data_IF_943213836070
#
_entry.id   IF_943213836070
#
_cell.length_a   1.000
_cell.length_b   1.000
_cell.length_c   1.000
_cell.angle_alpha   90.00
_cell.angle_beta   90.00
_cell.angle_gamma   90.00
#
_symmetry.space_group_name_H-M   'P 1'
#
loop_
_entity.id
_entity.type
_entity.pdbx_description
1 polymer ?
#
# COMPACT_ATOMS: atom_id res chain seq x y z
N UNK A 1 -62.13 27.66 -35.97
CA UNK A 1 -62.15 28.35 -35.17
C UNK A 1 -61.48 27.26 -33.75
N UNK A 2 -60.50 27.29 -32.96
CA UNK A 2 -59.80 26.91 -31.74
C UNK A 2 -59.77 25.48 -31.35
N UNK A 3 -58.33 24.67 -31.63
CA UNK A 3 -57.50 24.10 -30.83
C UNK A 3 -57.53 24.77 -29.72
N UNK A 4 -57.16 24.13 -28.42
CA UNK A 4 -56.20 23.03 -27.93
C UNK A 4 -56.74 21.78 -27.39
N UNK A 5 -56.03 21.36 -26.36
CA UNK A 5 -55.04 20.64 -26.71
C UNK A 5 -54.40 19.42 -25.86
N UNK A 6 -53.30 18.74 -26.08
CA UNK A 6 -52.67 17.05 -25.71
C UNK A 6 -52.24 18.11 -24.31
N UNK A 7 -52.40 17.38 -23.01
CA UNK A 7 -51.88 17.15 -22.15
C UNK A 7 -51.05 16.16 -22.37
N UNK A 8 -49.79 16.38 -22.79
CA UNK A 8 -48.08 15.30 -22.38
C UNK A 8 -47.75 15.25 -21.28
N UNK A 9 -48.28 14.28 -19.81
CA UNK A 9 -47.82 14.30 -18.80
C UNK A 9 -46.30 13.65 -18.71
N UNK A 10 -45.57 15.10 -19.10
CA UNK A 10 -44.23 14.54 -18.40
C UNK A 10 -44.02 13.31 -17.00
N UNK A 11 -43.61 12.63 -17.05
CA UNK A 11 -42.60 12.01 -16.32
C UNK A 11 -41.79 12.07 -15.78
N UNK A 12 -41.44 13.02 -14.85
CA UNK A 12 -40.29 13.48 -13.93
C UNK A 12 -39.36 11.76 -13.51
N UNK A 13 -38.64 11.46 -14.56
CA UNK A 13 -37.53 10.47 -13.75
C UNK A 13 -36.78 11.20 -11.98
N UNK A 14 -37.15 11.20 -11.39
CA UNK A 14 -36.42 11.24 -10.43
C UNK A 14 -35.55 10.64 -10.30
N UNK A 15 -34.25 10.90 -10.42
CA UNK A 15 -33.02 10.52 -10.55
C UNK A 15 -32.96 10.29 -9.33
N UNK A 16 -33.13 9.35 -7.95
CA UNK A 16 -32.54 9.51 -6.99
C UNK A 16 -31.26 9.26 -6.77
N UNK A 17 -30.49 10.25 -6.51
CA UNK A 17 -29.13 10.61 -6.53
C UNK A 17 -28.77 9.62 -5.22
N UNK A 18 -28.49 8.46 -5.14
CA UNK A 18 -28.02 7.96 -4.20
C UNK A 18 -26.56 8.27 -3.62
N UNK A 19 -26.22 9.50 -1.89
CA UNK A 19 -25.03 9.24 -1.86
C UNK A 19 -24.23 8.23 -2.32
N UNK A 20 -23.62 8.28 -2.90
CA UNK A 20 -21.91 7.73 -2.94
C UNK A 20 -21.25 7.86 -2.03
N UNK A 21 -21.34 6.53 -1.00
CA UNK A 21 -20.73 6.82 0.34
C UNK A 21 -19.56 6.22 -0.45
N UNK A 22 -18.26 7.10 -0.99
CA UNK A 22 -17.30 6.30 -0.53
C UNK A 22 -16.55 6.33 0.24
N UNK A 23 -16.38 5.22 0.68
CA UNK A 23 -16.19 4.34 1.65
C UNK A 23 -14.59 4.86 0.94
N UNK A 24 -13.95 6.43 1.68
CA UNK A 24 -12.38 6.35 2.06
C UNK A 24 -12.20 4.93 2.93
N UNK A 25 -11.10 4.71 2.01
CA UNK A 25 -10.71 3.27 2.64
C UNK A 25 -9.87 3.79 3.78
N UNK A 26 -10.12 2.93 4.89
CA UNK A 26 -9.44 3.22 5.93
C UNK A 26 -7.62 3.10 5.59
N UNK A 27 -7.40 3.62 6.04
CA UNK A 27 -5.43 3.56 5.94
C UNK A 27 -5.13 2.71 7.18
N UNK A 28 -5.06 1.91 6.90
CA UNK A 28 -4.59 0.37 8.51
C UNK A 28 -3.11 1.16 8.49
N UNK A 29 -3.30 2.05 8.80
CA UNK A 29 -1.86 2.68 9.15
C UNK A 29 -2.09 1.82 10.66
N UNK A 30 -0.60 1.12 10.91
CA UNK A 30 0.16 -0.04 12.13
C UNK A 30 1.01 1.13 12.48
N UNK A 31 0.27 1.97 13.48
CA UNK A 31 0.83 2.59 14.45
C UNK A 31 0.95 1.93 15.32
N UNK A 32 2.23 1.59 16.07
CA UNK A 32 2.55 0.67 16.98
C UNK A 32 3.20 -0.30 16.68
N UNK A 33 4.81 0.08 16.70
CA UNK A 33 5.64 -1.60 16.97
C UNK A 33 5.22 -2.78 16.42
N UNK A 34 5.41 -2.83 15.09
CA UNK A 34 5.04 -4.50 15.01
C UNK A 34 6.58 -5.14 13.89
N UNK A 35 6.90 -6.39 15.22
CA UNK A 35 7.76 -7.35 14.47
C UNK A 35 8.31 -7.35 13.21
N UNK A 36 9.98 -7.64 12.26
CA UNK A 36 9.32 -7.61 10.63
C UNK A 36 8.31 -8.95 9.95
N UNK A 37 8.76 -9.88 11.09
CA UNK A 37 7.70 -11.21 10.74
C UNK A 37 6.27 -11.00 10.74
N UNK A 38 5.97 -10.27 11.93
CA UNK A 38 4.05 -9.78 11.66
C UNK A 38 4.13 -8.81 10.50
N UNK A 39 5.08 -7.49 10.02
CA UNK A 39 4.55 -7.16 9.22
C UNK A 39 4.57 -8.02 7.57
N UNK A 40 5.34 -8.84 7.08
CA UNK A 40 5.77 -9.72 6.36
C UNK A 40 4.38 -10.76 6.66
N UNK A 41 3.75 -11.43 7.37
CA UNK A 41 2.79 -12.20 7.60
C UNK A 41 1.63 -11.16 6.76
N UNK A 42 1.72 -9.87 7.36
CA UNK A 42 0.41 -9.02 6.67
C UNK A 42 0.89 -8.59 5.01
N UNK A 43 1.80 -8.55 4.60
CA UNK A 43 1.74 -8.27 3.40
C UNK A 43 1.70 -9.64 2.65
N UNK A 44 1.84 -10.87 3.02
CA UNK A 44 1.34 -11.94 2.57
C UNK A 44 -0.53 -11.83 2.93
N UNK A 45 -0.68 -11.49 3.33
CA UNK A 45 -2.66 -11.24 3.87
C UNK A 45 -2.78 -10.62 2.41
N UNK A 46 -2.40 -9.61 2.83
CA UNK A 46 -3.07 -8.58 1.38
C UNK A 46 -2.83 -8.40 0.24
N UNK A 47 -1.85 -9.33 -0.31
CA UNK A 47 -1.15 -9.74 -1.22
C UNK A 47 -2.11 -10.93 -1.96
N UNK A 48 -2.76 -12.13 -0.50
CA UNK A 48 -4.47 -12.85 -1.39
C UNK A 48 -5.24 -12.22 -1.29
N UNK A 49 -5.54 -10.61 -0.56
CA UNK A 49 -6.37 -10.17 -0.64
C UNK A 49 -6.83 -9.27 -2.34
N UNK A 50 -5.52 -9.14 -2.81
CA UNK A 50 -5.89 -8.56 -4.21
C UNK A 50 -4.91 -6.63 -3.77
N UNK A 51 -4.54 -6.78 -2.99
CA UNK A 51 -3.53 -5.74 -2.18
C UNK A 51 -2.31 -5.21 -3.00
N UNK A 52 -2.07 -4.15 -2.67
CA UNK A 52 -0.61 -3.94 -3.06
C UNK A 52 -0.45 -2.67 -2.15
N UNK A 53 1.38 -2.42 -1.90
CA UNK A 53 1.60 -1.37 -0.67
C UNK A 53 1.88 -0.51 -1.66
N UNK A 54 1.45 0.75 -1.34
CA UNK A 54 1.58 2.00 -2.39
C UNK A 54 2.54 2.69 -1.32
N UNK A 55 2.87 2.71 -0.18
CA UNK A 55 3.89 3.25 0.38
C UNK A 55 4.85 2.49 1.36
N UNK A 56 6.02 2.47 1.71
CA UNK A 56 6.55 1.70 2.93
C UNK A 56 7.39 2.59 3.42
N UNK A 57 6.95 3.01 4.86
CA UNK A 57 8.15 3.70 5.49
C UNK A 57 8.91 3.28 6.97
N UNK A 58 9.93 3.24 6.81
CA UNK A 58 10.65 3.47 8.66
C UNK A 58 10.95 4.42 8.85
N UNK A 59 11.01 4.19 10.15
CA UNK A 59 11.43 5.13 10.60
C UNK A 59 12.11 4.71 12.48
N UNK A 60 12.95 5.40 12.90
CA UNK A 60 13.58 5.09 14.34
C UNK A 60 13.74 6.36 15.16
N UNK A 61 13.71 6.41 16.53
CA UNK A 61 14.46 7.34 17.02
C UNK A 61 16.04 6.95 17.65
N UNK A 62 16.69 7.94 16.66
CA UNK A 62 18.23 7.30 17.14
C UNK A 62 18.65 7.31 18.32
N UNK A 63 18.02 8.56 18.84
CA UNK A 63 18.55 9.23 20.23
C UNK A 63 18.14 8.13 21.34
N UNK A 64 18.04 7.45 21.57
CA UNK A 64 17.57 6.27 22.64
C UNK A 64 18.42 5.52 22.29
N UNK A 65 18.39 4.83 23.55
CA UNK A 65 19.87 3.65 24.38
C UNK A 65 19.37 2.52 23.33
N UNK A 66 17.93 2.15 23.32
CA UNK A 66 17.54 1.36 22.62
C UNK A 66 16.32 1.36 21.60
N UNK A 67 17.21 1.16 19.96
CA UNK A 67 16.66 1.69 19.01
C UNK A 67 15.46 0.72 18.66
N UNK A 68 14.38 1.15 18.47
CA UNK A 68 12.90 0.71 17.78
C UNK A 68 12.47 0.75 16.50
N UNK A 69 13.05 0.19 15.81
CA UNK A 69 12.36 0.68 14.46
C UNK A 69 10.70 0.83 14.54
N UNK A 70 10.20 1.44 13.59
CA UNK A 70 8.58 1.41 13.41
C UNK A 70 8.80 1.94 11.79
N UNK A 71 7.45 1.10 11.43
CA UNK A 71 7.19 0.70 10.22
C UNK A 71 5.74 0.88 9.80
N UNK A 72 5.37 1.68 8.54
CA UNK A 72 4.16 2.45 8.62
C UNK A 72 4.16 1.78 6.69
N UNK A 73 3.13 0.93 6.36
CA UNK A 73 2.66 0.43 5.36
C UNK A 73 1.52 1.05 4.70
N UNK A 74 1.12 1.74 3.59
CA UNK A 74 0.24 1.87 3.42
C UNK A 74 -0.80 0.76 1.91
N UNK A 75 -2.24 0.14 1.81
CA UNK A 75 -2.00 -0.75 1.22
C UNK A 75 -3.30 -0.24 0.11
N UNK A 76 -3.24 -0.44 -1.09
CA UNK A 76 -4.09 0.20 -2.03
C UNK A 76 -4.79 -1.08 -2.85
N UNK A 77 -5.79 -1.23 -3.30
CA UNK A 77 -6.39 -2.02 -4.32
C UNK A 77 -5.31 -2.30 -5.54
N UNK A 78 -4.99 -3.53 -6.16
CA UNK A 78 -4.30 -3.83 -6.54
C UNK A 78 -4.77 -3.83 -8.52
N UNK A 79 -5.66 -2.57 -8.72
CA UNK A 79 -6.65 -2.54 -9.77
C UNK A 79 -5.19 -2.61 -11.43
N UNK A 80 -4.68 -2.55 -11.23
CA UNK A 80 -3.17 -2.71 -12.34
C UNK A 80 -2.78 -3.78 -12.92
N UNK A 81 -2.49 -4.66 -11.88
CA UNK A 81 -1.87 -5.97 -11.40
C UNK A 81 -0.07 -5.98 -11.75
N UNK A 82 0.25 -4.90 -10.47
CA UNK A 82 1.64 -4.30 -10.07
C UNK A 82 1.73 -5.34 -9.38
N UNK A 83 2.76 -6.32 -9.93
CA UNK A 83 3.79 -7.45 -9.30
C UNK A 83 4.58 -6.45 -8.06
N UNK A 84 5.04 -7.14 -7.03
CA UNK A 84 5.06 -6.35 -5.64
C UNK A 84 5.91 -6.98 -5.01
N UNK A 85 7.16 -6.70 -4.76
CA UNK A 85 8.29 -7.34 -3.05
C UNK A 85 8.52 -6.17 -2.59
N UNK A 86 7.81 -6.72 -0.94
CA UNK A 86 8.35 -5.91 -0.18
C UNK A 86 9.30 -6.89 1.00
N UNK A 87 10.19 -6.47 1.55
CA UNK A 87 11.15 -6.70 2.32
C UNK A 87 11.71 -5.98 3.37
N UNK A 88 11.00 -6.50 4.80
CA UNK A 88 11.31 -5.83 5.97
C UNK A 88 12.12 -6.88 7.00
N UNK A 89 13.30 -6.62 7.19
CA UNK A 89 14.20 -6.81 8.50
C UNK A 89 15.35 -6.65 9.06
N UNK A 90 15.88 -6.86 10.02
CA UNK A 90 17.64 -7.27 10.25
C UNK A 90 18.48 -7.87 9.72
N UNK A 91 19.50 -7.33 9.19
CA UNK A 91 20.77 -7.91 8.48
C UNK A 91 21.88 -7.28 8.30
N UNK A 92 22.88 -7.48 7.78
CA UNK A 92 23.85 -6.76 7.02
C UNK A 92 24.10 -6.41 5.57
N UNK A 93 22.88 -7.12 4.79
CA UNK A 93 22.97 -6.90 3.10
C UNK A 93 21.40 -6.57 2.54
N UNK A 94 21.81 -5.82 1.81
CA UNK A 94 20.45 -5.93 1.14
C UNK A 94 19.57 -6.64 -0.06
N UNK A 95 18.61 -7.31 0.36
CA UNK A 95 17.96 -8.46 -0.59
C UNK A 95 17.60 -7.52 -1.62
N UNK A 96 18.25 -8.07 -3.03
CA UNK A 96 17.38 -7.37 -4.34
C UNK A 96 16.36 -8.93 -4.87
N UNK A 97 14.62 -8.18 -5.22
CA UNK A 97 14.45 -9.42 -6.50
C UNK A 97 15.01 -9.78 -7.77
N UNK A 98 14.80 -11.21 -7.86
CA UNK A 98 15.08 -11.94 -9.38
C UNK A 98 16.85 -12.56 -8.96
N UNK A 99 17.38 -13.12 -9.92
CA UNK A 99 18.87 -13.65 -10.46
C UNK A 99 19.90 -12.36 -9.87
N UNK A 100 20.94 -12.54 -9.22
CA UNK A 100 21.77 -12.01 -9.38
C UNK A 100 23.01 -11.68 -10.59
N UNK A 101 22.69 -10.52 -11.38
CA UNK A 101 23.61 -10.26 -12.24
C UNK A 101 22.51 -10.18 -13.25
N UNK A 102 21.30 -10.22 -13.58
CA UNK A 102 20.65 -10.01 -14.75
C UNK A 102 19.19 -9.18 -14.40
N UNK A 103 18.62 -8.77 -15.46
CA UNK A 103 18.04 -7.32 -15.52
C UNK A 103 16.90 -8.33 -15.34
N UNK A 104 16.22 -8.24 -13.67
CA UNK A 104 14.89 -8.73 -13.15
C UNK A 104 13.83 -8.19 -13.89
N UNK A 105 13.76 -6.92 -14.22
CA UNK A 105 12.51 -5.99 -14.41
C UNK A 105 11.97 -5.39 -13.29
N UNK A 106 12.88 -5.14 -11.81
CA UNK A 106 12.00 -5.12 -10.46
C UNK A 106 12.97 -3.93 -10.81
N UNK A 107 11.68 -3.15 -10.28
CA UNK A 107 12.32 -1.33 -9.97
C UNK A 107 12.04 -1.10 -8.33
N UNK A 108 13.25 -0.64 -7.64
CA UNK A 108 12.92 -0.18 -6.59
C UNK A 108 12.19 1.01 -6.06
N UNK A 109 11.21 1.13 -5.41
CA UNK A 109 10.10 2.10 -5.05
C UNK A 109 10.63 2.87 -3.57
N UNK A 110 10.92 1.84 -2.70
CA UNK A 110 11.48 2.43 -1.41
C UNK A 110 12.41 1.84 -0.74
N UNK A 111 13.15 2.27 0.24
CA UNK A 111 14.30 2.46 0.31
C UNK A 111 14.88 2.75 1.48
N UNK A 112 14.52 2.29 2.58
CA UNK A 112 15.08 2.69 4.42
C UNK A 112 16.02 1.81 5.13
N UNK A 113 17.19 2.35 5.34
CA UNK A 113 18.24 1.62 6.43
C UNK A 113 18.48 2.34 7.45
N UNK A 114 18.36 1.75 8.46
CA UNK A 114 18.29 2.19 9.88
C UNK A 114 19.66 1.44 10.49
N UNK A 115 20.47 2.03 11.02
CA UNK A 115 21.77 1.31 11.38
C UNK A 115 21.63 1.18 12.75
N UNK A 116 21.60 -0.14 13.35
CA UNK A 116 21.30 -0.69 14.82
C UNK A 116 22.83 -1.44 14.96
N UNK A 117 23.48 -0.55 15.45
CA UNK A 117 25.12 -0.90 15.87
C UNK A 117 25.75 -1.81 14.55
N UNK A 118 26.00 -3.29 14.93
CA UNK A 118 26.84 -4.48 14.38
C UNK A 118 25.72 -4.21 13.23
N UNK A 119 24.27 -4.00 12.62
CA UNK A 119 23.66 -4.63 12.16
C UNK A 119 22.49 -3.45 11.60
N UNK A 120 21.94 -3.41 10.32
CA UNK A 120 21.02 -2.57 9.97
C UNK A 120 19.56 -2.97 9.85
N UNK A 121 18.26 -2.14 10.05
CA UNK A 121 16.62 -2.50 10.28
C UNK A 121 16.82 -1.59 8.51
N UNK A 122 16.09 -2.77 7.42
CA UNK A 122 15.91 -2.76 6.19
C UNK A 122 14.52 -3.21 5.63
N UNK A 123 14.37 -1.44 5.37
CA UNK A 123 12.78 -1.87 4.12
C UNK A 123 13.24 -1.35 3.23
N UNK A 124 12.50 -2.56 2.15
CA UNK A 124 12.62 -2.39 1.18
C UNK A 124 11.20 -2.83 0.02
N UNK A 125 10.93 -1.72 -0.63
CA UNK A 125 9.86 -2.41 -1.56
C UNK A 125 9.79 -2.15 -3.27
N UNK A 126 10.08 -3.41 -3.96
CA UNK A 126 10.13 -3.41 -5.25
C UNK A 126 8.44 -3.27 -6.43
N UNK A 127 8.48 -3.06 -6.91
CA UNK A 127 7.32 -3.05 -8.47
C UNK A 127 7.65 -3.79 -9.57
N UNK A 128 6.89 -4.72 -9.94
CA UNK A 128 7.59 -4.99 -11.48
C UNK A 128 6.08 -4.45 -12.09
N UNK A 129 6.44 -4.32 -13.67
CA UNK A 129 4.94 -4.32 -14.97
C UNK A 129 5.47 -4.92 -15.91
#
# INVERSE_FOLDING_TARGET
MKRPGFVTTCLLAAAIALPQIHVAADAWAFGSYASPDKIMRTAKQMRRQGKYPASLRCSADLSQRYIKPEVEVDWRENTRNVDWEMYVYKGQLEFQPGEPGKNSGWKRVSRTVIPLGGTKFICLLYYKR
#
